data_IF_052628756623
#
_entry.id   IF_052628756623
#
_cell.length_a   1.000
_cell.length_b   1.000
_cell.length_c   1.000
_cell.angle_alpha   90.00
_cell.angle_beta   90.00
_cell.angle_gamma   90.00
#
_symmetry.space_group_name_H-M   'P 1'
#
loop_
_entity.id
_entity.type
_entity.pdbx_description
1 polymer ?
#
# COMPACT_ATOMS: atom_id res chain seq x y z
N UNK A 1 67.07 31.36 41.42
CA UNK A 1 66.38 31.83 40.41
C UNK A 1 66.37 31.39 39.02
N UNK A 2 65.50 30.26 38.90
CA UNK A 2 65.38 29.76 36.98
C UNK A 2 64.15 29.99 36.30
N UNK A 3 64.26 30.88 35.25
CA UNK A 3 62.90 31.30 34.71
C UNK A 3 62.32 30.07 34.02
N UNK A 4 61.35 29.47 33.85
CA UNK A 4 60.92 28.21 33.52
C UNK A 4 60.18 28.96 32.27
N UNK A 5 60.59 28.96 30.81
CA UNK A 5 59.88 29.23 29.42
C UNK A 5 58.62 27.85 29.27
N UNK A 6 57.86 28.39 28.87
CA UNK A 6 56.73 27.45 28.49
C UNK A 6 56.24 27.65 27.02
N UNK A 7 56.90 26.95 26.59
CA UNK A 7 56.64 26.86 24.58
C UNK A 7 55.18 26.02 24.38
N UNK A 8 54.34 27.11 23.99
CA UNK A 8 52.70 26.95 23.44
C UNK A 8 52.84 26.42 21.51
N UNK A 9 53.01 24.81 21.77
CA UNK A 9 52.58 24.31 20.27
C UNK A 9 51.52 24.70 20.05
N UNK A 10 51.06 25.29 19.01
CA UNK A 10 49.29 25.01 18.60
C UNK A 10 50.08 24.19 17.30
N UNK A 11 48.86 23.34 17.72
CA UNK A 11 48.63 21.84 16.50
C UNK A 11 47.42 22.42 15.88
N UNK A 12 47.55 23.40 14.55
CA UNK A 12 46.04 23.24 13.87
C UNK A 12 45.69 22.18 13.29
N UNK A 13 44.14 21.92 14.20
CA UNK A 13 43.92 20.43 13.34
C UNK A 13 43.27 20.69 12.13
N UNK A 14 43.74 21.09 10.77
CA UNK A 14 43.24 20.97 9.68
C UNK A 14 41.97 19.75 9.36
N UNK A 15 40.58 19.94 9.76
CA UNK A 15 39.61 19.45 9.49
C UNK A 15 38.95 19.22 8.27
N UNK A 16 40.01 18.94 7.25
CA UNK A 16 39.14 18.19 6.24
C UNK A 16 37.83 18.07 5.90
N UNK A 17 36.79 18.91 6.14
CA UNK A 17 35.51 17.98 5.20
C UNK A 17 35.77 17.63 4.07
N UNK A 18 35.94 16.62 4.10
CA UNK A 18 35.44 16.26 2.49
C UNK A 18 33.89 15.88 2.42
N UNK A 19 33.52 17.08 1.73
CA UNK A 19 32.64 16.79 1.05
C UNK A 19 32.20 15.88 0.00
N UNK A 20 31.47 14.80 0.89
CA UNK A 20 31.41 13.34 -0.51
C UNK A 20 30.34 13.96 -1.53
N UNK A 21 30.43 14.22 -2.21
CA UNK A 21 29.66 15.00 -3.58
C UNK A 21 28.82 13.69 -3.76
N UNK A 22 27.73 13.20 -3.34
CA UNK A 22 27.26 11.82 -3.78
C UNK A 22 26.89 11.78 -5.20
N UNK A 23 27.78 11.70 -5.66
CA UNK A 23 27.33 11.59 -7.55
C UNK A 23 26.26 10.70 -7.75
N UNK A 24 24.94 11.33 -7.23
CA UNK A 24 23.80 10.68 -8.01
C UNK A 24 23.37 10.51 -9.98
N UNK A 25 24.14 9.48 -10.15
CA UNK A 25 23.67 8.67 -11.27
C UNK A 25 22.18 9.08 -11.39
N UNK A 26 22.30 10.25 -12.72
CA UNK A 26 21.48 10.26 -13.37
C UNK A 26 20.57 8.73 -14.18
N UNK A 27 20.09 8.33 -14.10
CA UNK A 27 19.12 7.38 -14.57
C UNK A 27 18.88 7.95 -16.40
N UNK A 28 18.84 7.07 -17.17
CA UNK A 28 18.88 7.23 -18.65
C UNK A 28 17.22 7.00 -18.61
N UNK A 29 16.40 7.86 -18.84
CA UNK A 29 14.92 7.86 -18.72
C UNK A 29 14.35 7.99 -21.12
N UNK A 30 14.16 7.01 -21.33
CA UNK A 30 13.85 6.98 -22.76
C UNK A 30 12.93 7.64 -23.43
N UNK A 31 12.96 8.87 -23.80
CA UNK A 31 11.50 9.33 -24.56
C UNK A 31 11.84 8.83 -26.47
N UNK A 32 9.95 7.86 -25.68
CA UNK A 32 9.68 7.44 -27.17
C UNK A 32 9.85 8.42 -28.48
N UNK A 33 10.34 7.48 -29.56
CA UNK A 33 9.98 8.19 -30.98
C UNK A 33 8.99 8.85 -31.42
N UNK A 34 7.65 8.79 -30.96
CA UNK A 34 6.26 9.53 -31.44
C UNK A 34 6.48 10.63 -30.73
N UNK A 35 6.94 10.61 -29.57
CA UNK A 35 6.71 12.27 -28.57
C UNK A 35 7.60 12.81 -30.01
N UNK A 36 6.99 13.98 -30.22
CA UNK A 36 7.11 15.35 -30.92
C UNK A 36 8.11 16.21 -29.98
N UNK A 37 8.89 16.41 -29.14
CA UNK A 37 10.14 17.20 -28.37
C UNK A 37 10.60 18.38 -29.44
N UNK A 38 10.45 18.90 -30.10
CA UNK A 38 10.20 19.69 -31.18
C UNK A 38 9.54 21.34 -30.68
N UNK A 39 8.19 20.66 -30.30
CA UNK A 39 7.66 21.53 -29.10
C UNK A 39 7.48 21.41 -27.64
N UNK A 40 7.74 22.90 -27.81
CA UNK A 40 8.58 23.40 -26.58
C UNK A 40 7.98 23.21 -24.88
N UNK A 41 6.71 22.90 -25.04
CA UNK A 41 5.75 22.38 -24.19
C UNK A 41 5.88 21.04 -23.88
N UNK A 42 5.40 20.25 -25.01
CA UNK A 42 5.32 18.79 -24.61
C UNK A 42 7.13 18.59 -24.57
N UNK A 43 8.53 19.09 -24.29
CA UNK A 43 9.94 19.15 -24.09
C UNK A 43 9.78 19.54 -22.61
N UNK A 44 8.97 20.50 -22.42
CA UNK A 44 9.30 20.55 -20.96
C UNK A 44 8.93 19.46 -19.91
N UNK A 45 7.21 19.86 -20.21
CA UNK A 45 6.74 18.30 -19.39
C UNK A 45 7.63 16.86 -19.49
N UNK A 46 8.06 16.70 -20.39
CA UNK A 46 9.10 15.43 -20.66
C UNK A 46 10.22 15.71 -19.42
N UNK A 47 10.53 17.21 -19.57
CA UNK A 47 11.73 17.05 -18.69
C UNK A 47 11.47 17.15 -17.22
N UNK A 48 9.87 17.63 -17.15
CA UNK A 48 9.33 17.59 -15.62
C UNK A 48 9.57 16.38 -14.75
N UNK A 49 8.91 15.30 -16.04
CA UNK A 49 8.61 14.00 -15.29
C UNK A 49 9.98 13.27 -15.12
N UNK A 50 10.98 13.61 -16.00
CA UNK A 50 12.29 13.41 -16.07
C UNK A 50 13.30 13.67 -14.74
N UNK A 51 13.23 14.81 -14.18
CA UNK A 51 13.39 15.91 -13.20
C UNK A 51 13.06 14.69 -11.56
N UNK A 52 11.87 14.82 -11.89
CA UNK A 52 10.78 14.34 -10.93
C UNK A 52 11.59 12.53 -10.71
N UNK A 53 11.87 11.68 -11.50
CA UNK A 53 12.26 10.36 -11.66
C UNK A 53 12.92 10.31 -10.99
N UNK A 54 14.71 11.58 -11.20
CA UNK A 54 15.93 11.34 -10.65
C UNK A 54 15.54 12.39 -9.45
N UNK A 55 14.45 12.94 -8.75
CA UNK A 55 14.41 13.75 -7.86
C UNK A 55 14.83 12.73 -6.57
N UNK A 56 15.54 13.07 -5.57
CA UNK A 56 15.19 12.16 -4.03
C UNK A 56 14.07 12.17 -3.50
N UNK A 57 13.26 11.08 -2.95
CA UNK A 57 12.01 10.72 -2.41
C UNK A 57 12.09 11.62 -1.29
N UNK A 58 13.14 11.45 -0.32
CA UNK A 58 13.10 11.98 0.91
C UNK A 58 12.23 12.68 1.70
N UNK A 59 11.99 13.61 0.69
CA UNK A 59 11.19 15.23 0.56
C UNK A 59 9.98 15.48 -0.51
N UNK A 60 8.98 14.59 -0.28
CA UNK A 60 8.02 14.03 -1.12
C UNK A 60 7.31 15.98 -1.10
N UNK A 61 6.82 15.98 0.57
CA UNK A 61 6.41 17.53 0.24
C UNK A 61 6.95 18.62 -0.24
N UNK A 62 7.93 18.23 -0.19
CA UNK A 62 9.31 19.35 -0.66
C UNK A 62 9.39 19.65 -2.28
N UNK A 63 8.82 18.31 -2.62
CA UNK A 63 9.74 17.92 -4.20
C UNK A 63 8.83 19.47 -5.26
N UNK A 64 9.83 19.72 -5.49
CA UNK A 64 9.35 21.14 -6.35
C UNK A 64 9.05 20.68 -7.54
N UNK A 65 8.79 19.48 -8.11
CA UNK A 65 8.02 19.07 -9.15
C UNK A 65 6.53 18.67 -9.29
N UNK A 66 6.12 18.46 -8.07
CA UNK A 66 4.93 18.49 -7.80
C UNK A 66 3.77 19.59 -7.18
N UNK A 67 2.74 19.74 -7.73
CA UNK A 67 1.71 20.70 -7.26
C UNK A 67 1.50 20.78 -5.92
N UNK A 68 0.58 22.18 -5.41
CA UNK A 68 1.19 22.37 -4.32
C UNK A 68 0.03 21.89 -3.41
N UNK A 69 -1.41 21.62 -4.29
CA UNK A 69 -2.45 21.42 -3.63
C UNK A 69 -2.56 19.37 -2.86
N UNK A 70 -2.06 19.20 -3.40
CA UNK A 70 -1.42 17.45 -2.87
C UNK A 70 -0.62 17.82 -2.16
N UNK A 71 0.81 18.35 -1.93
CA UNK A 71 1.73 18.50 -1.03
C UNK A 71 1.09 18.64 0.21
N UNK A 72 0.45 19.49 0.24
CA UNK A 72 -0.67 19.97 0.96
C UNK A 72 -1.24 19.04 1.45
N UNK A 73 -1.91 18.48 1.19
CA UNK A 73 -3.17 17.87 1.53
C UNK A 73 -2.28 16.72 2.17
N UNK A 74 -1.10 15.77 1.27
CA UNK A 74 -0.42 14.56 1.58
C UNK A 74 1.01 14.66 2.60
N UNK A 75 0.88 15.98 3.03
CA UNK A 75 2.47 16.35 4.04
C UNK A 75 2.73 15.41 4.65
N UNK A 76 2.20 14.96 5.07
CA UNK A 76 2.84 14.42 6.43
C UNK A 76 2.50 12.07 6.33
N UNK A 77 2.50 12.21 4.77
CA UNK A 77 2.56 10.85 4.23
C UNK A 77 4.34 10.23 4.44
N UNK A 78 4.25 9.27 5.05
CA UNK A 78 5.88 8.85 5.57
C UNK A 78 6.29 8.14 4.07
N UNK A 79 7.02 8.02 3.60
CA UNK A 79 7.92 7.54 2.67
C UNK A 79 7.71 6.06 2.49
N UNK A 80 7.64 5.17 3.17
CA UNK A 80 8.32 4.21 3.61
C UNK A 80 6.98 2.79 3.18
N UNK A 81 6.07 3.09 2.47
CA UNK A 81 5.01 1.55 2.11
C UNK A 81 5.54 1.27 0.83
N UNK A 82 6.48 1.16 0.48
CA UNK A 82 6.73 0.68 -1.21
C UNK A 82 5.82 -0.63 -1.54
N UNK A 83 5.01 -1.38 -1.12
CA UNK A 83 4.05 -2.05 -1.61
C UNK A 83 3.15 -1.15 -1.94
N UNK A 84 2.75 0.44 -1.93
CA UNK A 84 1.57 1.31 -1.85
C UNK A 84 2.20 1.94 -3.20
N UNK A 85 1.56 2.46 -3.85
CA UNK A 85 1.53 3.70 -4.73
C UNK A 85 1.47 4.41 -4.19
N UNK A 86 2.29 5.26 -3.79
CA UNK A 86 1.72 6.92 -3.30
C UNK A 86 1.18 7.37 -4.20
N UNK A 87 -0.26 7.91 -3.85
CA UNK A 87 -1.13 8.97 -3.94
C UNK A 87 -0.17 10.48 -4.33
N UNK A 88 0.85 10.38 -3.56
CA UNK A 88 1.02 11.57 -4.02
C UNK A 88 2.48 11.83 -4.63
N UNK A 89 3.08 10.50 -4.73
CA UNK A 89 4.30 9.90 -4.69
C UNK A 89 4.93 8.76 -5.42
N UNK A 90 4.97 8.29 -6.43
CA UNK A 90 5.84 7.31 -6.97
C UNK A 90 7.32 6.62 -6.30
N UNK A 91 7.28 6.18 -5.95
CA UNK A 91 8.70 5.99 -5.25
C UNK A 91 9.98 5.79 -6.67
N UNK A 92 10.26 6.96 -7.33
CA UNK A 92 11.19 6.69 -8.66
C UNK A 92 12.69 6.35 -8.00
N UNK A 93 13.46 6.62 -7.00
CA UNK A 93 14.76 6.28 -6.96
C UNK A 93 15.05 4.51 -6.52
N UNK A 94 14.04 3.63 -6.22
CA UNK A 94 14.43 2.26 -5.81
C UNK A 94 13.46 1.92 -7.21
N UNK A 95 12.28 2.52 -7.42
CA UNK A 95 12.11 1.86 -9.27
C UNK A 95 12.59 1.94 -10.44
N UNK A 96 13.52 2.64 -10.52
CA UNK A 96 14.63 2.95 -10.95
C UNK A 96 16.02 2.08 -11.08
N UNK A 97 16.36 1.74 -10.11
CA UNK A 97 17.19 0.53 -9.52
C UNK A 97 17.03 -0.54 -10.02
N UNK A 98 15.45 -0.84 -10.13
CA UNK A 98 15.18 -2.55 -10.78
C UNK A 98 14.44 -1.68 -12.15
N UNK A 99 14.07 -1.19 -12.33
CA UNK A 99 12.95 -0.68 -13.85
C UNK A 99 13.68 -0.09 -14.54
N UNK A 100 13.69 -0.39 -15.76
CA UNK A 100 14.04 0.72 -16.70
C UNK A 100 12.44 1.86 -17.18
N UNK A 101 12.78 2.82 -17.14
CA UNK A 101 11.57 3.76 -17.32
C UNK A 101 11.35 4.39 -19.17
N UNK A 102 10.09 3.78 -20.34
CA UNK A 102 10.42 4.58 -21.31
C UNK A 102 9.10 5.38 -21.31
N UNK A 103 9.39 7.07 -21.17
CA UNK A 103 8.35 8.04 -21.72
C UNK A 103 7.75 7.10 -23.11
N UNK A 104 6.32 6.80 -23.39
CA UNK A 104 5.42 6.34 -23.91
C UNK A 104 4.80 7.68 -25.09
N UNK A 105 3.85 8.43 -24.26
CA UNK A 105 3.06 9.25 -24.83
C UNK A 105 3.32 10.44 -24.05
N UNK A 106 2.93 11.86 -24.71
CA UNK A 106 2.65 12.94 -23.32
C UNK A 106 1.41 13.61 -24.60
N UNK A 107 0.30 13.57 -23.71
CA UNK A 107 -0.90 14.00 -24.65
C UNK A 107 -1.95 14.96 -23.99
N UNK A 108 -2.01 15.51 -24.57
CA UNK A 108 -3.36 17.30 -23.87
C UNK A 108 -4.62 16.36 -23.89
N UNK A 109 -4.96 16.86 -22.16
CA UNK A 109 -6.04 16.11 -22.26
C UNK A 109 -6.95 16.86 -21.23
N UNK A 110 -7.77 18.29 -21.81
CA UNK A 110 -8.60 18.75 -21.41
C UNK A 110 -7.22 20.19 -21.21
N UNK A 111 -7.39 20.59 -20.13
CA UNK A 111 -6.30 21.56 -19.16
C UNK A 111 -4.86 20.84 -19.11
N UNK A 112 -4.42 19.15 -18.70
CA UNK A 112 -3.85 19.05 -18.40
C UNK A 112 -2.67 18.18 -19.63
N UNK A 113 -1.64 17.41 -19.50
CA UNK A 113 -1.15 17.00 -20.10
C UNK A 113 -0.99 15.38 -19.20
N UNK A 114 -1.55 14.42 -19.97
CA UNK A 114 -1.47 12.84 -19.57
C UNK A 114 0.03 12.21 -19.94
N UNK A 115 0.64 11.52 -19.16
CA UNK A 115 2.22 11.42 -19.04
C UNK A 115 1.99 9.39 -18.85
N UNK A 116 2.42 8.80 -19.91
CA UNK A 116 2.32 7.46 -19.70
C UNK A 116 3.60 7.11 -19.84
N UNK A 117 4.47 6.00 -19.23
CA UNK A 117 5.28 5.85 -18.62
C UNK A 117 5.40 4.03 -18.92
N UNK A 118 5.89 3.60 -19.50
CA UNK A 118 5.70 2.24 -19.16
C UNK A 118 7.47 2.21 -18.66
N UNK A 119 7.31 0.61 -17.14
CA UNK A 119 8.19 0.39 -16.70
C UNK A 119 8.93 -0.91 -17.03
N UNK A 120 10.00 -1.65 -17.40
CA UNK A 120 10.58 -3.16 -17.94
C UNK A 120 11.75 -3.41 -16.89
N UNK A 121 11.13 -4.39 -15.97
CA UNK A 121 12.29 -5.25 -15.27
C UNK A 121 13.17 -5.44 -16.26
N UNK A 122 14.31 -5.17 -15.94
CA UNK A 122 15.95 -5.86 -16.50
C UNK A 122 16.73 -6.34 -15.17
N UNK A 123 16.75 -8.03 -15.74
CA UNK A 123 17.52 -8.83 -15.02
C UNK A 123 17.28 -9.13 -13.23
N UNK A 124 15.71 -8.48 -12.80
CA UNK A 124 15.25 -9.18 -11.93
C UNK A 124 15.69 -10.55 -12.04
N UNK A 125 16.29 -11.62 -10.57
CA UNK A 125 15.27 -12.78 -10.48
C UNK A 125 14.30 -12.92 -9.51
N UNK A 126 13.16 -13.46 -9.71
CA UNK A 126 12.31 -13.95 -8.81
C UNK A 126 10.72 -13.67 -9.64
N UNK A 127 9.80 -13.29 -9.04
CA UNK A 127 8.70 -12.93 -8.94
C UNK A 127 8.81 -11.94 -10.33
N UNK A 128 9.46 -10.99 -10.07
CA UNK A 128 9.82 -9.84 -11.70
C UNK A 128 10.42 -10.60 -12.98
N UNK A 129 11.16 -11.87 -12.91
CA UNK A 129 11.11 -12.23 -13.97
C UNK A 129 9.97 -12.65 -14.47
N UNK A 130 9.28 -12.71 -14.46
CA UNK A 130 7.81 -13.01 -15.66
C UNK A 130 6.95 -12.38 -16.16
N UNK A 131 7.24 -10.74 -15.48
CA UNK A 131 6.71 -9.78 -15.92
C UNK A 131 7.54 -8.37 -16.25
N UNK A 132 7.95 -8.81 -17.72
CA UNK A 132 8.98 -8.05 -18.55
C UNK A 132 7.98 -7.69 -19.41
N UNK A 133 7.21 -6.60 -19.81
CA UNK A 133 7.05 -5.31 -18.78
C UNK A 133 6.11 -5.93 -17.60
N UNK A 134 6.44 -4.46 -16.47
CA UNK A 134 6.22 -4.36 -15.11
C UNK A 134 4.26 -3.78 -15.10
N UNK A 135 4.73 -2.77 -15.23
CA UNK A 135 3.73 -1.28 -15.79
C UNK A 135 3.71 -0.41 -16.48
N UNK A 136 2.58 0.11 -16.99
CA UNK A 136 2.13 1.71 -17.28
C UNK A 136 1.98 2.35 -16.46
N UNK A 137 2.51 3.71 -15.82
CA UNK A 137 2.04 4.34 -15.42
C UNK A 137 1.44 5.70 -15.91
N UNK A 138 0.21 6.61 -15.57
CA UNK A 138 0.06 7.43 -16.36
C UNK A 138 -0.26 8.48 -14.87
N UNK A 139 0.20 9.37 -15.28
CA UNK A 139 0.18 11.21 -14.28
C UNK A 139 -0.38 12.05 -15.46
N UNK A 140 -0.32 13.27 -14.52
CA UNK A 140 -0.81 14.35 -15.25
C UNK A 140 0.76 15.92 -14.88
N UNK A 141 0.52 16.45 -15.91
CA UNK A 141 1.47 17.70 -15.66
C UNK A 141 -0.11 18.75 -15.57
N UNK A 142 0.23 19.52 -14.73
CA UNK A 142 -0.68 20.70 -14.99
C UNK A 142 -0.01 22.10 -15.04
N UNK A 143 -0.90 23.34 -15.10
CA UNK A 143 -0.23 24.41 -14.82
C UNK A 143 -0.39 24.75 -13.22
N UNK A 144 0.42 25.54 -12.84
CA UNK A 144 0.25 26.22 -11.67
C UNK A 144 1.33 27.35 -11.28
N UNK A 145 0.48 28.38 -11.23
CA UNK A 145 1.06 29.82 -11.52
C UNK A 145 2.47 30.17 -12.40
N UNK A 146 1.99 29.73 -13.84
CA UNK A 146 2.35 29.54 -14.96
C UNK A 146 4.38 28.39 -15.16
N UNK A 147 4.27 27.48 -14.07
CA UNK A 147 4.91 26.52 -14.19
C UNK A 147 4.14 25.14 -14.48
N UNK A 148 5.27 24.08 -15.16
CA UNK A 148 3.89 22.80 -14.71
C UNK A 148 4.69 21.85 -13.77
N UNK A 149 3.75 21.38 -13.09
CA UNK A 149 3.94 20.42 -11.71
C UNK A 149 2.78 19.39 -11.96
N UNK A 150 3.48 18.08 -11.56
CA UNK A 150 2.79 16.91 -11.66
C UNK A 150 1.83 16.73 -10.31
N UNK A 151 0.96 15.89 -11.07
CA UNK A 151 -0.51 15.53 -10.27
C UNK A 151 -0.92 14.13 -10.14
N UNK A 152 -1.23 13.49 -9.56
CA UNK A 152 -2.34 12.25 -9.24
C UNK A 152 -3.45 12.16 -10.31
N UNK A 153 -3.37 10.52 -10.90
CA UNK A 153 -4.65 10.49 -11.45
C UNK A 153 -5.45 10.70 -10.85
N UNK A 154 -5.88 10.22 -9.53
CA UNK A 154 -7.24 10.15 -8.83
C UNK A 154 -8.20 11.45 -8.30
N UNK A 155 -7.50 12.50 -8.28
CA UNK A 155 -8.35 13.89 -8.76
C UNK A 155 -8.60 14.18 -10.20
N UNK A 156 -8.26 14.11 -11.01
CA UNK A 156 -8.48 13.94 -12.36
C UNK A 156 -9.22 13.41 -12.95
N UNK A 157 -9.54 11.88 -12.95
CA UNK A 157 -10.23 10.91 -13.25
C UNK A 157 -11.73 11.11 -12.15
N UNK A 158 -11.31 11.45 -11.38
CA UNK A 158 -12.55 11.66 -10.43
C UNK A 158 -13.17 12.87 -10.35
N UNK A 159 -12.88 13.73 -11.15
CA UNK A 159 -12.91 15.24 -11.19
C UNK A 159 -14.70 15.29 -11.14
N UNK A 160 -15.12 14.64 -12.09
CA UNK A 160 -16.65 14.75 -12.52
C UNK A 160 -17.42 13.14 -11.93
N UNK A 161 -17.07 12.93 -10.65
CA UNK A 161 -17.31 11.88 -10.14
C UNK A 161 -19.04 12.10 -9.51
N UNK A 162 -20.03 11.82 -9.39
CA UNK A 162 -20.68 11.80 -7.92
C UNK A 162 -20.30 11.83 -6.39
N UNK A 163 -20.61 12.32 -5.63
CA UNK A 163 -20.69 11.85 -4.30
C UNK A 163 -21.66 11.75 -3.53
N UNK A 164 -21.84 11.08 -2.18
CA UNK A 164 -23.02 10.89 -1.44
C UNK A 164 -22.47 10.76 -0.43
N UNK A 165 -22.90 11.80 0.86
CA UNK A 165 -22.46 11.31 2.29
C UNK A 165 -23.40 10.52 3.16
N UNK A 166 -23.14 9.62 3.52
CA UNK A 166 -23.58 8.63 4.82
C UNK A 166 -22.70 8.39 6.05
N UNK A 167 -23.58 9.42 7.13
CA UNK A 167 -22.80 9.42 8.44
C UNK A 167 -21.03 9.78 8.04
N UNK A 168 -20.27 9.30 8.53
CA UNK A 168 -18.83 9.54 8.00
C UNK A 168 -17.90 9.22 7.17
N UNK A 169 -18.81 8.78 6.01
CA UNK A 169 -18.37 7.84 4.75
C UNK A 169 -18.72 8.72 3.82
N UNK A 170 -17.69 9.82 2.66
CA UNK A 170 -18.44 9.98 1.50
C UNK A 170 -17.86 8.62 0.65
N UNK A 171 -18.79 8.08 -0.18
CA UNK A 171 -18.94 7.53 -1.44
C UNK A 171 -18.84 8.18 -2.62
N UNK A 172 -17.42 8.52 -3.16
CA UNK A 172 -17.57 8.38 -4.83
C UNK A 172 -17.56 7.76 -5.73
N UNK A 173 -17.87 8.00 -6.73
CA UNK A 173 -18.71 6.98 -7.69
C UNK A 173 -18.79 7.84 -9.40
N UNK A 174 -18.52 6.69 -10.26
CA UNK A 174 -18.49 7.30 -11.67
C UNK A 174 -20.16 7.58 -11.84
N UNK A 175 -20.71 8.20 -12.72
CA UNK A 175 -22.57 8.52 -12.63
C UNK A 175 -23.11 7.25 -13.39
N UNK A 176 -22.12 6.30 -14.00
CA UNK A 176 -22.73 4.99 -14.48
C UNK A 176 -23.04 4.01 -13.51
N UNK A 177 -22.15 4.40 -12.00
CA UNK A 177 -22.73 3.59 -10.93
C UNK A 177 -23.95 3.81 -10.55
N UNK A 178 -24.81 3.11 -9.86
CA UNK A 178 -25.92 2.58 -9.61
C UNK A 178 -25.90 2.44 -7.86
N UNK A 179 -25.79 3.83 -7.38
CA UNK A 179 -25.42 3.99 -5.62
C UNK A 179 -26.90 3.36 -5.15
N UNK A 180 -26.45 2.14 -4.32
CA UNK A 180 -27.30 1.42 -3.41
C UNK A 180 -27.17 2.28 -1.57
N UNK A 181 -28.25 2.94 -1.38
CA UNK A 181 -28.11 3.48 -0.35
C UNK A 181 -27.94 2.25 0.83
N UNK A 182 -28.63 1.39 0.93
CA UNK A 182 -28.77 0.21 1.62
C UNK A 182 -26.88 -0.32 2.14
N UNK A 183 -26.63 -0.36 1.28
CA UNK A 183 -25.25 -0.73 1.08
C UNK A 183 -24.15 -0.02 1.64
N UNK A 184 -24.44 1.47 1.42
CA UNK A 184 -23.87 2.42 1.88
C UNK A 184 -24.31 2.12 3.75
N UNK A 185 -25.46 1.94 4.06
CA UNK A 185 -25.59 2.60 5.55
C UNK A 185 -25.29 1.63 5.86
N UNK A 186 -25.18 -0.25 5.59
CA UNK A 186 -24.42 -1.36 6.41
C UNK A 186 -23.18 -1.51 6.46
N UNK A 187 -22.77 -0.53 5.68
CA UNK A 187 -20.68 0.10 5.93
C UNK A 187 -20.81 0.81 7.11
N UNK A 188 -21.72 1.56 7.61
CA UNK A 188 -21.49 2.53 8.68
C UNK A 188 -22.03 1.90 10.09
N UNK A 189 -23.18 0.67 10.15
CA UNK A 189 -23.09 0.01 10.99
C UNK A 189 -22.30 -1.10 10.92
N UNK A 190 -21.81 -1.31 9.95
CA UNK A 190 -19.97 -2.57 10.44
C UNK A 190 -19.11 -1.72 10.90
N UNK A 191 -18.64 -0.42 10.78
CA UNK A 191 -17.57 0.50 10.86
C UNK A 191 -18.06 0.76 12.37
N UNK A 192 -19.34 0.73 12.83
CA UNK A 192 -19.52 1.24 14.13
C UNK A 192 -20.00 -0.13 15.17
N UNK A 193 -20.24 -1.22 14.52
CA UNK A 193 -20.28 -2.47 15.23
C UNK A 193 -18.85 -3.34 15.77
N UNK A 194 -17.64 -2.85 14.79
CA UNK A 194 -16.33 -3.28 15.17
C UNK A 194 -16.13 -2.24 15.73
N UNK A 195 -16.04 -1.17 15.92
CA UNK A 195 -15.52 -0.28 16.45
C UNK A 195 -15.95 -0.65 18.01
N UNK A 196 -17.18 -0.67 18.54
CA UNK A 196 -17.71 -0.89 19.45
C UNK A 196 -17.69 -2.48 20.04
N UNK A 197 -17.71 -3.58 19.18
CA UNK A 197 -17.03 -4.64 19.97
C UNK A 197 -15.34 -4.61 20.25
N UNK A 198 -14.59 -4.31 19.86
CA UNK A 198 -13.32 -4.20 20.02
C UNK A 198 -13.48 -3.08 20.68
N UNK A 199 -13.57 -2.24 21.45
CA UNK A 199 -13.49 -1.00 22.08
C UNK A 199 -12.30 0.13 21.39
N UNK A 200 -12.51 0.08 19.97
CA UNK A 200 -11.69 0.77 19.31
C UNK A 200 -11.53 2.79 19.40
N UNK A 201 -10.95 3.13 18.96
CA UNK A 201 -11.14 4.77 19.31
C UNK A 201 -12.19 4.88 17.86
N UNK A 202 -12.48 6.04 18.33
CA UNK A 202 -13.88 6.79 17.41
C UNK A 202 -13.09 6.87 15.94
N UNK A 203 -13.82 6.32 15.10
CA UNK A 203 -13.24 6.16 13.40
C UNK A 203 -13.12 7.64 12.84
N UNK A 204 -12.37 7.85 11.79
CA UNK A 204 -12.19 9.84 11.24
C UNK A 204 -13.37 9.21 10.38
N UNK A 205 -13.74 10.23 9.39
CA UNK A 205 -14.32 10.43 8.13
C UNK A 205 -13.38 9.91 7.19
N UNK A 206 -13.79 9.49 5.97
CA UNK A 206 -12.89 8.83 4.93
C UNK A 206 -14.22 9.11 3.66
N UNK A 207 -13.49 9.38 2.86
CA UNK A 207 -13.49 9.12 1.15
C UNK A 207 -13.54 7.35 1.10
N UNK A 208 -15.18 6.93 -0.12
CA UNK A 208 -14.83 5.94 -0.53
C UNK A 208 -14.98 5.89 -1.60
N UNK A 209 -13.78 5.28 -2.67
CA UNK A 209 -13.82 5.53 -4.27
C UNK A 209 -14.18 4.22 -4.79
N UNK A 210 -15.14 3.89 -5.53
CA UNK A 210 -15.93 3.19 -6.21
C UNK A 210 -15.66 2.83 -7.53
N UNK A 211 -14.96 1.47 -7.87
CA UNK A 211 -14.64 1.62 -9.25
C UNK A 211 -14.87 -0.16 -9.59
N UNK A 212 -15.39 -0.54 -10.93
CA UNK A 212 -15.89 -1.50 -10.79
C UNK A 212 -14.75 -2.94 -11.17
N UNK A 213 -13.84 -3.03 -11.19
CA UNK A 213 -12.38 -3.52 -10.96
C UNK A 213 -10.80 -3.13 -10.38
N UNK A 214 -10.55 -4.17 -10.61
CA UNK A 214 -9.08 -4.02 -9.43
C UNK A 214 -7.73 -3.07 -11.24
N UNK A 215 -8.39 -3.10 -12.15
CA UNK A 215 -7.40 -1.64 -13.25
C UNK A 215 -8.21 -0.98 -13.26
N UNK A 216 -9.65 -0.70 -13.00
CA UNK A 216 -10.08 0.60 -12.67
C UNK A 216 -9.61 1.58 -11.27
N UNK A 217 -9.56 0.72 -10.33
CA UNK A 217 -8.90 0.86 -9.23
C UNK A 217 -7.18 1.64 -9.38
N UNK A 218 -6.55 0.44 -9.86
CA UNK A 218 -4.92 0.50 -10.48
C UNK A 218 -5.29 2.39 -10.78
N UNK A 219 -5.57 2.48 -12.09
CA UNK A 219 -6.16 3.58 -12.60
C UNK A 219 -6.09 5.38 -11.63
N UNK A 220 -6.70 4.84 -10.54
CA UNK A 220 -6.97 6.43 -9.58
C UNK A 220 -5.62 6.29 -9.15
N UNK A 221 -4.52 5.35 -9.19
CA UNK A 221 -3.15 4.91 -8.31
C UNK A 221 -2.31 5.08 -9.22
N UNK A 222 -2.52 6.07 -10.40
CA UNK A 222 -1.64 6.51 -11.46
C UNK A 222 -1.15 5.03 -12.35
N UNK A 223 -2.11 3.81 -11.87
CA UNK A 223 -1.60 2.24 -13.06
C UNK A 223 -2.36 2.54 -13.86
N UNK A 224 -2.15 3.17 -15.31
CA UNK A 224 -2.86 3.00 -16.40
C UNK A 224 -2.82 1.42 -17.29
N UNK A 225 -2.33 0.60 -16.47
CA UNK A 225 -2.25 -1.04 -17.10
C UNK A 225 -0.83 -1.45 -16.23
N UNK A 226 -1.56 -2.66 -15.49
CA UNK A 226 -0.28 -3.58 -14.37
C UNK A 226 -0.32 -5.19 -15.09
N UNK A 227 0.53 -5.11 -15.41
CA UNK A 227 0.76 -6.63 -16.54
C UNK A 227 0.76 -7.90 -15.64
N UNK A 228 0.85 -7.60 -14.43
CA UNK A 228 0.49 -8.82 -13.08
C UNK A 228 -1.10 -8.18 -12.47
N UNK A 229 -1.84 -7.66 -13.22
CA UNK A 229 -3.41 -6.82 -12.67
C UNK A 229 -3.17 -6.45 -11.31
N UNK A 230 -3.91 -5.40 -10.80
CA UNK A 230 -4.09 -4.87 -9.97
C UNK A 230 -4.82 -5.58 -8.46
N UNK A 231 -4.38 -5.02 -7.06
CA UNK A 231 -5.94 -5.42 -5.96
C UNK A 231 -7.28 -5.00 -6.42
N UNK A 232 -8.12 -5.61 -5.53
CA UNK A 232 -9.20 -5.27 -5.85
C UNK A 232 -10.15 -4.65 -4.69
N UNK A 233 -8.68 -3.95 -3.77
CA UNK A 233 -9.32 -3.44 -2.68
C UNK A 233 -8.15 -2.41 -2.15
N UNK A 234 -8.11 -1.46 -1.28
CA UNK A 234 -6.75 -0.61 -0.85
C UNK A 234 -7.41 0.64 -0.03
N UNK A 235 -7.43 0.09 1.83
CA UNK A 235 -7.62 1.35 2.70
C UNK A 235 -5.96 2.23 3.10
N UNK A 236 -6.28 3.31 2.43
CA UNK A 236 -5.00 4.26 2.40
C UNK A 236 -5.44 5.39 3.92
N UNK A 237 -5.34 4.61 4.89
CA UNK A 237 -5.91 4.82 6.46
C UNK A 237 -4.99 6.45 6.30
N UNK A 238 -4.03 6.73 6.19
CA UNK A 238 -3.12 8.06 6.54
C UNK A 238 -4.17 9.20 5.68
N UNK A 239 -4.83 8.50 4.45
CA UNK A 239 -5.41 9.85 3.64
C UNK A 239 -6.70 9.66 3.99
N UNK A 240 -7.48 9.09 4.71
CA UNK A 240 -8.56 9.09 4.92
C UNK A 240 -9.54 8.20 3.95
N UNK A 241 -8.54 7.31 2.79
CA UNK A 241 -8.66 6.81 1.56
C UNK A 241 -9.36 5.71 1.61
N UNK A 242 -10.68 4.89 1.39
CA UNK A 242 -10.82 3.56 0.47
C UNK A 242 -11.31 3.63 -0.77
N UNK A 243 -10.17 2.63 -1.29
CA UNK A 243 -10.55 2.09 -3.06
C UNK A 243 -11.39 1.27 -2.72
N UNK A 244 -12.02 0.78 -3.70
CA UNK A 244 -13.03 -0.58 -4.25
C UNK A 244 -12.81 -0.78 -5.45
N UNK A 245 -12.39 -1.78 -6.28
CA UNK A 245 -12.81 -2.38 -7.43
C UNK A 245 -14.21 -3.63 -7.62
N UNK A 246 -14.99 -3.28 -6.67
CA UNK A 246 -16.07 -4.44 -6.65
C UNK A 246 -17.50 -3.72 -7.24
N UNK A 247 -17.64 -2.59 -7.54
CA UNK A 247 -18.65 -1.95 -7.70
C UNK A 247 -20.14 -2.31 -6.56
N UNK A 248 -19.37 -1.78 -5.31
CA UNK A 248 -19.66 -1.85 -4.07
C UNK A 248 -19.57 -0.71 -2.87
N UNK A 249 -20.74 -0.38 -2.60
CA UNK A 249 -20.65 0.52 -0.71
C UNK A 249 -20.08 -0.29 -0.17
N UNK A 250 -20.32 -1.58 -0.29
CA UNK A 250 -19.82 -2.34 1.17
C UNK A 250 -18.12 -3.40 0.71
N UNK A 251 -17.83 -2.84 1.66
CA UNK A 251 -16.32 -4.02 1.16
C UNK A 251 -15.75 -3.90 2.80
N UNK A 252 -15.91 -4.88 3.46
CA UNK A 252 -15.74 -4.73 5.10
C UNK A 252 -14.09 -4.93 5.27
N UNK A 253 -13.45 -5.92 4.12
CA UNK A 253 -12.10 -5.85 4.49
C UNK A 253 -11.22 -5.27 5.13
N UNK A 254 -11.49 -3.75 3.72
CA UNK A 254 -10.83 -2.65 3.52
C UNK A 254 -11.15 -1.68 4.67
N UNK A 255 -12.34 -1.58 4.92
CA UNK A 255 -12.99 -1.12 6.46
C UNK A 255 -11.88 -1.20 7.51
N UNK A 256 -11.72 -2.50 8.32
CA UNK A 256 -10.59 -2.81 9.14
C UNK A 256 -9.70 -2.35 8.69
N UNK A 257 -8.73 -2.02 7.68
CA UNK A 257 -7.81 -1.14 7.64
C UNK A 257 -7.52 0.41 8.12
N UNK A 258 -8.63 0.52 7.95
CA UNK A 258 -8.80 2.19 8.68
C UNK A 258 -9.94 2.05 9.77
N UNK A 259 -10.10 1.51 10.38
CA UNK A 259 -10.72 1.30 11.76
C UNK A 259 -9.35 0.59 12.50
N UNK A 260 -8.09 0.02 12.02
CA UNK A 260 -7.65 -0.37 13.35
C UNK A 260 -6.46 0.64 13.58
N UNK A 261 -6.59 0.92 14.92
CA UNK A 261 -5.55 1.90 15.64
C UNK A 261 -4.13 1.44 15.08
N UNK A 262 -3.51 3.16 15.20
CA UNK A 262 -2.16 2.88 14.98
C UNK A 262 -1.05 2.61 15.46
N UNK A 263 -1.22 0.94 15.26
CA UNK A 263 0.20 0.49 15.83
C UNK A 263 1.12 -0.31 14.51
N UNK A 264 2.33 -0.63 14.97
CA UNK A 264 3.33 -1.63 14.46
C UNK A 264 3.09 -2.73 14.56
N UNK A 265 2.35 -3.57 13.66
CA UNK A 265 1.44 -4.76 14.16
C UNK A 265 2.20 -5.26 12.75
N UNK A 266 2.13 -6.87 13.08
CA UNK A 266 2.43 -7.46 12.26
C UNK A 266 1.18 -8.10 11.03
N UNK A 267 1.81 -7.92 10.04
CA UNK A 267 1.40 -8.14 8.53
C UNK A 267 -0.22 -9.34 8.54
N UNK A 268 0.37 -10.81 8.84
CA UNK A 268 -0.67 -11.84 9.48
C UNK A 268 -1.55 -11.58 10.53
N UNK A 269 -1.40 -10.87 11.25
CA UNK A 269 -2.45 -10.35 12.07
C UNK A 269 -3.44 -9.90 11.86
N UNK A 270 -3.10 -8.31 11.15
CA UNK A 270 -3.48 -7.65 10.81
C UNK A 270 -4.42 -7.55 9.42
N UNK A 271 -3.91 -8.43 8.22
CA UNK A 271 -4.63 -9.37 7.52
C UNK A 271 -5.99 -10.06 7.90
N UNK A 272 -5.40 -11.35 8.53
CA UNK A 272 -5.69 -11.55 9.76
C UNK A 272 -7.54 -11.00 10.33
N UNK A 273 -7.18 -10.04 10.81
CA UNK A 273 -8.19 -9.89 11.70
C UNK A 273 -9.42 -9.03 10.72
N UNK A 274 -8.54 -8.34 9.66
CA UNK A 274 -9.76 -7.94 8.59
C UNK A 274 -10.25 -9.26 7.78
N UNK A 275 -9.36 -10.41 7.87
CA UNK A 275 -10.31 -11.85 7.23
C UNK A 275 -11.66 -11.66 7.71
N UNK A 276 -11.16 -12.28 9.17
CA UNK A 276 -11.74 -13.07 10.47
C UNK A 276 -13.30 -12.14 10.42
N UNK A 277 -13.31 -10.53 10.01
CA UNK A 277 -14.56 -9.66 10.33
C UNK A 277 -14.80 -9.33 8.95
N UNK A 278 -14.54 -9.41 7.70
CA UNK A 278 -14.63 -8.47 6.62
C UNK A 278 -14.75 -9.49 5.44
N UNK A 279 -14.15 -10.93 5.53
CA UNK A 279 -13.96 -11.44 4.32
C UNK A 279 -12.52 -11.52 3.60
N UNK A 280 -12.42 -11.88 2.51
CA UNK A 280 -11.53 -11.51 1.70
C UNK A 280 -11.68 -12.08 -0.12
N UNK A 281 -11.03 -11.39 -0.47
CA UNK A 281 -11.67 -11.41 -2.24
C UNK A 281 -12.73 -11.93 -2.55
N UNK A 282 -14.29 -11.14 -1.77
CA UNK A 282 -15.47 -11.26 -2.15
C UNK A 282 -15.80 -12.45 -0.95
N UNK A 283 -15.39 -13.40 -0.66
CA UNK A 283 -15.40 -14.30 -0.26
C UNK A 283 -15.47 -14.19 1.66
N UNK A 284 -16.56 -14.75 1.99
CA UNK A 284 -17.04 -15.00 3.76
C UNK A 284 -15.40 -15.24 4.31
N UNK A 285 -15.83 -15.29 5.61
CA UNK A 285 -14.23 -16.08 6.40
C UNK A 285 -14.41 -17.51 6.22
N UNK A 286 -15.46 -17.65 6.22
CA UNK A 286 -16.04 -19.37 7.01
C UNK A 286 -15.47 -19.93 5.16
N UNK A 287 -16.01 -19.34 4.18
CA UNK A 287 -15.63 -19.93 2.84
C UNK A 287 -14.06 -20.32 2.62
N UNK A 288 -13.40 -19.03 2.76
CA UNK A 288 -11.64 -18.84 2.97
C UNK A 288 -11.58 -20.30 3.60
N UNK A 289 -11.52 -20.31 5.09
CA UNK A 289 -11.51 -21.20 6.01
C UNK A 289 -11.69 -22.88 5.29
N UNK A 290 -12.56 -23.05 4.56
CA UNK A 290 -13.41 -24.29 3.84
C UNK A 290 -12.07 -24.72 2.78
N UNK A 291 -11.69 -23.37 2.12
CA UNK A 291 -10.84 -23.47 1.03
C UNK A 291 -9.06 -24.23 1.60
N UNK A 292 -8.78 -23.28 2.34
CA UNK A 292 -7.50 -23.44 3.59
C UNK A 292 -7.91 -24.89 3.87
N UNK A 293 -8.56 -25.26 4.57
CA UNK A 293 -9.07 -26.86 5.17
C UNK A 293 -9.06 -27.71 4.10
N UNK A 294 -9.39 -27.99 3.16
CA UNK A 294 -9.19 -28.34 1.95
C UNK A 294 -7.48 -28.39 1.49
N UNK A 295 -6.73 -27.60 1.07
CA UNK A 295 -5.51 -27.74 0.86
C UNK A 295 -4.59 -28.42 2.28
N UNK A 296 -4.64 -28.25 3.37
CA UNK A 296 -4.34 -28.77 4.26
C UNK A 296 -4.20 -30.12 4.77
N UNK A 297 -5.87 -30.58 4.17
CA UNK A 297 -6.17 -32.07 4.07
C UNK A 297 -5.51 -32.94 2.80
N UNK A 298 -4.95 -32.36 1.88
CA UNK A 298 -4.57 -32.31 0.66
C UNK A 298 -2.48 -32.44 0.62
N UNK A 299 -2.27 -31.63 1.44
CA UNK A 299 -0.84 -31.46 1.72
C UNK A 299 -0.40 -31.14 3.18
N UNK A 300 0.23 -32.51 3.57
CA UNK A 300 0.57 -32.66 5.17
C UNK A 300 1.89 -32.36 5.48
N UNK A 301 2.44 -31.33 4.75
CA UNK A 301 3.79 -31.21 4.79
C UNK A 301 4.02 -29.34 5.00
N UNK A 302 2.88 -28.72 5.08
CA UNK A 302 2.58 -26.92 5.23
C UNK A 302 2.56 -26.79 7.06
N UNK A 303 3.86 -26.05 7.01
CA UNK A 303 3.72 -25.81 8.05
C UNK A 303 3.07 -24.19 8.41
N UNK A 304 3.36 -23.73 9.41
CA UNK A 304 3.21 -22.20 9.86
C UNK A 304 4.27 -20.78 9.44
N UNK A 305 5.51 -21.93 9.18
CA UNK A 305 6.69 -20.75 8.96
C UNK A 305 6.18 -21.15 7.66
N UNK A 306 6.20 -21.99 6.62
CA UNK A 306 5.85 -22.09 5.12
C UNK A 306 5.40 -20.77 4.88
N UNK A 307 3.55 -20.94 5.77
CA UNK A 307 2.80 -19.65 5.42
C UNK A 307 3.26 -17.90 5.82
N UNK A 308 3.99 -18.37 6.84
CA UNK A 308 4.81 -17.12 7.37
C UNK A 308 5.99 -16.23 5.86
N UNK A 309 6.09 -17.32 5.35
CA UNK A 309 7.12 -16.76 4.05
C UNK A 309 6.65 -16.26 2.94
N UNK A 310 5.07 -16.25 2.86
CA UNK A 310 4.45 -15.91 1.29
C UNK A 310 5.16 -16.49 0.51
N UNK A 311 5.34 -17.82 0.41
CA UNK A 311 6.41 -18.13 -1.32
C UNK A 311 5.87 -18.52 -1.97
N UNK A 312 3.92 -18.94 -1.74
CA UNK A 312 3.88 -19.46 -3.22
C UNK A 312 2.56 -18.39 -3.16
N UNK A 313 1.18 -19.13 -4.56
CA UNK A 313 0.26 -18.11 -4.88
C UNK A 313 -0.85 -18.56 -4.05
N UNK A 314 -1.26 -19.32 -3.54
CA UNK A 314 -2.38 -19.69 -2.50
C UNK A 314 -1.75 -20.22 -1.44
N UNK A 315 -0.70 -20.16 -0.95
CA UNK A 315 0.33 -19.58 0.31
C UNK A 315 -0.08 -17.99 0.95
N UNK A 316 -0.10 -16.94 -0.10
CA UNK A 316 -0.59 -15.42 0.10
C UNK A 316 -2.28 -15.84 0.68
N UNK A 317 -3.21 -16.25 0.11
CA UNK A 317 -4.63 -16.46 0.52
C UNK A 317 -4.67 -17.04 2.01
N UNK A 318 -3.52 -18.23 2.14
CA UNK A 318 -3.25 -18.85 3.37
C UNK A 318 -2.99 -18.14 4.54
N UNK A 319 -2.08 -17.53 3.96
CA UNK A 319 -1.51 -16.18 5.05
C UNK A 319 -2.83 -15.45 5.87
N UNK A 320 -3.69 -15.08 5.00
CA UNK A 320 -4.78 -13.91 4.80
C UNK A 320 -5.49 -15.20 6.14
N UNK A 321 -6.08 -16.23 5.93
CA UNK A 321 -7.05 -17.03 6.69
C UNK A 321 -6.55 -17.93 7.80
N UNK A 322 -5.53 -18.37 7.79
CA UNK A 322 -4.77 -18.75 8.72
C UNK A 322 -4.33 -17.79 10.29
N UNK A 323 -4.28 -15.90 9.64
CA UNK A 323 -4.48 -15.19 10.44
C UNK A 323 -5.67 -15.26 10.87
N UNK A 324 -6.74 -15.33 9.83
CA UNK A 324 -8.13 -15.20 10.86
C UNK A 324 -8.48 -16.24 11.63
N UNK A 325 -8.26 -17.47 11.57
CA UNK A 325 -8.17 -18.66 12.09
C UNK A 325 -7.55 -18.14 13.26
N UNK A 326 -6.55 -17.86 13.66
CA UNK A 326 -5.40 -17.02 14.80
C UNK A 326 -6.49 -16.26 15.61
N UNK A 327 -6.86 -15.09 15.13
CA UNK A 327 -7.49 -14.54 15.64
C UNK A 327 -9.18 -14.66 15.98
N UNK A 328 -9.62 -15.59 15.32
CA UNK A 328 -10.83 -15.96 16.24
C UNK A 328 -10.45 -16.98 17.37
N UNK A 329 -9.15 -18.00 17.34
CA UNK A 329 -9.25 -18.68 18.62
C UNK A 329 -8.95 -18.07 19.52
N UNK A 330 -7.94 -16.64 19.65
CA UNK A 330 -7.41 -16.07 20.25
C UNK A 330 -8.70 -14.98 21.12
N UNK A 331 -9.25 -15.25 20.41
CA UNK A 331 -10.72 -14.44 21.17
C UNK A 331 -11.72 -14.82 21.51
N UNK A 332 -11.82 -16.39 21.04
CA UNK A 332 -12.44 -17.35 22.19
C UNK A 332 -11.73 -17.92 23.00
N UNK A 333 -10.70 -17.70 23.41
CA UNK A 333 -10.28 -18.36 24.35
C UNK A 333 -9.65 -17.45 25.46
N UNK A 334 -9.69 -15.38 25.19
CA UNK A 334 -9.80 -14.41 25.92
C UNK A 334 -10.13 -12.99 25.81
N UNK A 335 -11.31 -13.49 24.88
CA UNK A 335 -12.07 -12.07 24.23
C UNK A 335 -11.51 -10.99 23.31
N UNK A 336 -11.75 -9.98 23.56
CA UNK A 336 -11.34 -8.71 23.32
C UNK A 336 -9.72 -7.78 23.36
N UNK A 337 -9.92 -8.46 24.60
CA UNK A 337 -8.52 -8.13 25.60
C UNK A 337 -7.48 -8.88 25.02
N UNK A 338 -7.75 -10.22 24.47
CA UNK A 338 -6.34 -11.28 24.11
C UNK A 338 -6.46 -10.55 22.72
N UNK A 339 -7.40 -10.25 21.71
CA UNK A 339 -7.47 -9.53 20.50
C UNK A 339 -6.46 -8.45 20.18
N UNK A 340 -6.99 -7.40 21.25
CA UNK A 340 -5.99 -6.20 21.24
C UNK A 340 -4.64 -6.70 21.92
N UNK A 341 -4.39 -7.39 22.35
CA UNK A 341 -2.88 -7.86 22.69
C UNK A 341 -2.17 -8.49 21.58
N UNK A 342 -2.77 -9.01 20.65
CA UNK A 342 -2.61 -10.10 19.66
C UNK A 342 -2.14 -8.99 18.18
N UNK A 343 -3.36 -7.94 18.30
CA UNK A 343 -2.84 -6.55 17.18
C UNK A 343 -1.98 -5.49 17.39
N UNK A 344 -1.26 -6.02 18.71
CA UNK A 344 -0.31 -5.03 19.57
C UNK A 344 1.11 -5.61 18.78
N UNK A 345 1.30 -7.25 18.61
CA UNK A 345 2.07 -7.62 18.10
C UNK A 345 3.21 -6.87 17.12
N UNK A 346 4.31 -6.71 17.21
CA UNK A 346 5.56 -6.21 16.47
C UNK A 346 5.50 -6.62 15.16
N UNK A 347 6.02 -6.22 13.51
CA UNK A 347 6.13 -6.78 13.00
C UNK A 347 7.37 -7.42 12.54
N UNK A 348 7.47 -8.88 13.59
CA UNK A 348 8.20 -9.55 13.55
C UNK A 348 7.87 -11.31 13.59
N UNK A 349 8.37 -12.05 13.52
CA UNK A 349 7.66 -13.59 12.97
C UNK A 349 8.16 -13.93 14.51
N UNK A 350 9.10 -13.96 15.18
CA UNK A 350 9.33 -14.24 16.33
C UNK A 350 8.41 -13.97 17.60
N UNK A 351 8.08 -12.54 17.82
CA UNK A 351 7.16 -11.58 18.58
C UNK A 351 5.84 -12.53 17.87
N UNK A 352 5.08 -12.97 16.64
CA UNK A 352 4.52 -13.53 16.40
C UNK A 352 3.69 -14.66 16.97
N UNK A 353 4.76 -15.27 16.41
CA UNK A 353 4.91 -16.70 17.00
C UNK A 353 4.98 -16.72 19.11
N UNK A 354 5.50 -15.99 19.66
CA UNK A 354 5.63 -15.67 20.99
C UNK A 354 4.59 -15.24 21.94
N UNK A 355 4.35 -14.42 21.22
CA UNK A 355 2.66 -13.95 21.35
C UNK A 355 1.65 -14.99 21.36
N UNK A 356 1.09 -15.37 20.16
CA UNK A 356 0.40 -16.87 19.58
C UNK A 356 0.44 -17.75 21.02
N UNK A 357 1.61 -17.91 21.04
CA UNK A 357 1.91 -19.32 22.13
C UNK A 357 1.53 -18.85 23.40
N UNK A 358 2.07 -17.35 23.80
CA UNK A 358 1.40 -16.92 25.04
C UNK A 358 -0.11 -16.85 25.48
N UNK A 359 -0.83 -16.61 24.56
CA UNK A 359 -1.88 -15.91 24.93
C UNK A 359 -2.75 -17.70 24.71
N UNK A 360 -2.13 -18.39 23.58
CA UNK A 360 -3.48 -19.35 23.45
C UNK A 360 -2.79 -20.65 24.33
N UNK A 361 -1.21 -20.27 25.68
CA UNK A 361 -1.09 -21.48 26.45
C UNK A 361 -0.69 -22.76 25.34
N UNK A 362 0.06 -22.63 24.37
CA UNK A 362 0.63 -23.55 23.99
C UNK A 362 2.35 -23.68 23.70
N UNK A 363 3.08 -24.90 23.83
CA UNK A 363 4.09 -24.29 23.04
C UNK A 363 4.63 -24.28 22.05
N UNK A 364 6.01 -23.55 21.66
CA UNK A 364 6.49 -23.23 20.17
C UNK A 364 6.39 -24.53 18.98
N UNK A 365 6.70 -25.48 19.84
CA UNK A 365 7.00 -26.92 19.10
C UNK A 365 5.73 -27.44 18.44
N UNK A 366 4.41 -26.87 19.22
CA UNK A 366 2.95 -27.27 19.04
C UNK A 366 2.38 -26.67 17.62
N UNK A 367 2.89 -25.27 17.56
CA UNK A 367 2.39 -24.32 16.71
C UNK A 367 1.96 -24.79 15.36
N UNK A 368 2.47 -25.76 14.75
CA UNK A 368 2.09 -26.56 13.71
C UNK A 368 1.09 -27.21 14.00
N UNK A 369 1.22 -28.09 14.43
CA UNK A 369 -0.06 -28.91 14.58
C UNK A 369 -1.37 -28.48 15.45
N UNK A 370 -1.45 -26.87 16.06
CA UNK A 370 -2.33 -26.79 16.65
C UNK A 370 -2.64 -25.62 15.63
N UNK A 371 -2.13 -24.76 14.26
CA UNK A 371 -2.47 -24.56 12.93
C UNK A 371 -3.67 -25.58 12.00
N UNK A 372 -2.91 -26.81 11.90
CA UNK A 372 -3.53 -27.86 11.58
C UNK A 372 -4.98 -28.27 11.96
N UNK A 373 -4.57 -28.75 13.30
CA UNK A 373 -5.37 -28.88 13.85
C UNK A 373 -6.84 -27.87 13.69
N UNK A 374 -6.35 -26.58 13.97
CA UNK A 374 -7.61 -25.66 13.76
C UNK A 374 -7.94 -25.42 12.62
N UNK A 375 -7.53 -25.25 11.40
CA UNK A 375 -7.82 -25.27 10.11
C UNK A 375 -8.71 -26.49 9.65
N UNK A 376 -8.60 -27.95 10.11
CA UNK A 376 -9.00 -29.01 9.36
C UNK A 376 -10.38 -29.00 9.99
N UNK A 377 -10.65 -28.11 11.43
CA UNK A 377 -12.26 -28.21 11.94
C UNK A 377 -12.92 -27.60 10.60
N UNK A 378 -12.72 -27.04 9.75
CA UNK A 378 -13.62 -26.27 8.63
C UNK A 378 -13.63 -26.83 7.33
N UNK A 379 -13.10 -27.80 7.26
CA UNK A 379 -13.47 -29.46 6.47
C UNK A 379 -15.08 -29.60 6.08
N UNK A 380 -15.38 -29.44 5.39
CA UNK A 380 -16.55 -30.06 4.96
C UNK A 380 -16.53 -31.42 5.16
N UNK A 381 -17.25 -32.66 5.53
CA UNK A 381 -17.90 -33.60 5.42
C UNK A 381 -17.84 -34.51 4.29
#
# INVERSE_FOLDING_TARGET
MKKLSIFFWLVSFFLGTSIVVSQTSSFDIIIHSRIDTSKPEIKVIANLWIAYLNSTPDRLYDNPHWNLEEKNKYKYCDYFDFSIPHLYQFPSTQLLNYFKPTILSIEKEGDAYGIRTIFFADGLEGMYRKSNPWCIVKLYAIQENGNWKLKNSLPIITKDWEATTIGKITFRYPSSHKFNKKLAQKSIEFCNSITKEFQFPAWNPFDFYITESGDELGKLLNFDFSFGGYTTGMGLKKYGILLSGFGSEYYPHEFIHLLLPNFNRHSMIEEGFATWKGGQGGKSFQESAEILAQEFFKNDTVTFENILKKEWGWQHAAFYTLGAIICQKVYEKGGVNSVKKLLETPNSNDKLIENICSILEIKRNQIDNFCRTEVLKYRLK
#
